data_IF_859616407692
#
_entry.id   IF_859616407692
#
_cell.length_a   1.000
_cell.length_b   1.000
_cell.length_c   1.000
_cell.angle_alpha   90.00
_cell.angle_beta   90.00
_cell.angle_gamma   90.00
#
_symmetry.space_group_name_H-M   'P 1'
#
loop_
_entity.id
_entity.type
_entity.pdbx_description
1 polymer ?
#
# COMPACT_ATOMS: atom_id res chain seq x y z
N UNK A 1 44.09 69.74 -18.54
CA UNK A 1 44.89 68.92 -17.75
C UNK A 1 43.65 69.67 -16.24
N UNK A 2 43.69 68.16 -15.65
CA UNK A 2 43.64 67.86 -14.42
C UNK A 2 43.01 66.39 -13.98
N UNK A 3 43.83 65.06 -14.15
CA UNK A 3 43.59 63.83 -13.26
C UNK A 3 42.92 64.04 -12.05
N UNK A 4 41.82 63.19 -11.31
CA UNK A 4 42.00 62.08 -11.64
C UNK A 4 40.63 61.37 -10.86
N UNK A 5 40.46 60.46 -10.86
CA UNK A 5 40.21 58.93 -10.47
C UNK A 5 39.14 59.32 -8.44
N UNK A 6 38.42 59.09 -7.88
CA UNK A 6 37.66 58.08 -7.65
C UNK A 6 36.21 58.32 -7.16
N UNK A 7 35.34 57.36 -6.54
CA UNK A 7 34.69 55.79 -6.48
C UNK A 7 33.22 55.18 -7.32
N UNK A 8 33.64 54.42 -6.94
CA UNK A 8 32.27 53.22 -7.76
C UNK A 8 31.64 52.70 -6.85
N UNK A 9 30.04 53.06 -7.33
CA UNK A 9 28.70 52.45 -6.93
C UNK A 9 27.63 53.72 -6.82
N UNK A 10 26.77 52.63 -7.43
CA UNK A 10 26.18 51.47 -7.58
C UNK A 10 25.49 50.88 -9.17
N UNK A 11 26.30 49.18 -9.38
CA UNK A 11 26.24 48.76 -10.29
C UNK A 11 25.11 47.73 -9.73
N UNK A 12 23.56 47.94 -9.31
CA UNK A 12 22.41 47.43 -8.37
C UNK A 12 21.16 47.84 -9.58
N UNK A 13 20.67 47.11 -9.79
CA UNK A 13 18.92 46.70 -10.74
C UNK A 13 19.27 46.90 -11.98
N UNK A 14 19.54 45.24 -12.63
CA UNK A 14 19.04 44.11 -13.97
C UNK A 14 19.96 43.39 -13.45
N UNK A 15 19.48 42.13 -13.51
CA UNK A 15 18.20 41.32 -13.85
C UNK A 15 18.09 39.96 -13.20
N UNK A 16 16.50 39.76 -12.91
CA UNK A 16 15.79 38.91 -12.52
C UNK A 16 16.72 37.28 -11.96
N UNK A 17 16.32 37.10 -10.64
CA UNK A 17 16.32 35.90 -10.14
C UNK A 17 15.59 34.99 -11.21
N UNK A 18 16.90 34.08 -11.37
CA UNK A 18 16.10 32.57 -12.05
C UNK A 18 16.17 31.91 -10.90
N UNK A 19 14.72 31.77 -10.19
CA UNK A 19 14.12 31.78 -9.10
C UNK A 19 14.85 29.46 -9.66
N UNK A 20 15.27 28.89 -9.29
CA UNK A 20 14.59 27.08 -8.29
C UNK A 20 14.03 26.61 -9.06
N UNK A 21 14.16 26.80 -10.38
CA UNK A 21 14.04 25.16 -11.55
C UNK A 21 15.02 23.51 -11.85
N UNK A 22 15.86 23.78 -11.00
CA UNK A 22 16.45 22.98 -11.19
C UNK A 22 16.10 21.63 -9.97
N UNK A 23 16.22 21.94 -8.94
CA UNK A 23 16.09 21.06 -7.56
C UNK A 23 14.87 19.85 -7.55
N UNK A 24 13.79 20.64 -8.57
CA UNK A 24 12.36 19.84 -8.55
C UNK A 24 12.77 18.40 -9.50
N UNK A 25 13.54 18.67 -10.33
CA UNK A 25 13.98 17.35 -11.58
C UNK A 25 14.65 16.45 -11.15
N UNK A 26 15.67 16.37 -10.35
CA UNK A 26 16.63 15.51 -9.68
C UNK A 26 15.61 14.69 -8.58
N UNK A 27 14.87 14.85 -7.83
CA UNK A 27 14.45 14.41 -6.67
C UNK A 27 13.79 12.84 -7.11
N UNK A 28 13.35 12.46 -8.10
CA UNK A 28 12.51 11.96 -8.44
C UNK A 28 13.05 10.33 -9.33
N UNK A 29 14.16 10.07 -9.45
CA UNK A 29 14.90 9.18 -10.28
C UNK A 29 14.88 8.05 -9.92
N UNK A 30 14.41 7.43 -8.34
CA UNK A 30 14.53 6.09 -7.94
C UNK A 30 13.69 6.41 -6.46
N UNK A 31 12.31 6.91 -5.92
CA UNK A 31 11.76 6.62 -5.09
C UNK A 31 10.44 5.77 -5.54
N UNK A 32 11.07 4.75 -6.04
CA UNK A 32 9.84 3.74 -6.57
C UNK A 32 8.91 3.02 -4.79
N UNK A 33 7.44 3.31 -5.05
CA UNK A 33 6.33 3.16 -4.00
C UNK A 33 7.05 0.99 -3.55
N UNK A 34 7.36 1.35 -2.23
CA UNK A 34 7.37 0.12 -2.19
C UNK A 34 6.04 -0.85 -1.68
N UNK A 35 5.93 -2.00 -2.33
CA UNK A 35 4.79 -2.98 -1.71
C UNK A 35 4.18 -2.67 0.24
N UNK A 36 3.17 -1.62 0.06
CA UNK A 36 2.57 -2.28 1.63
C UNK A 36 1.64 -2.70 1.47
N UNK A 37 1.54 -3.55 2.87
CA UNK A 37 0.51 -4.10 3.55
C UNK A 37 -0.51 -3.40 4.09
N UNK A 38 -1.66 -3.21 3.95
CA UNK A 38 -2.71 -2.94 4.03
C UNK A 38 -3.70 -4.09 4.58
N UNK A 39 -4.30 -3.51 5.71
CA UNK A 39 -4.62 -4.72 6.95
C UNK A 39 -5.97 -4.10 6.92
N UNK A 40 -7.25 -5.23 7.50
CA UNK A 40 -8.49 -4.52 7.74
C UNK A 40 -8.84 -5.91 8.48
N UNK A 41 -9.12 -5.31 9.72
CA UNK A 41 -9.45 -6.34 11.54
C UNK A 41 -10.48 -6.18 11.75
N UNK A 42 -11.25 -7.44 11.68
CA UNK A 42 -12.83 -7.81 12.07
C UNK A 42 -12.68 -8.84 13.52
N UNK A 43 -13.28 -8.08 14.53
CA UNK A 43 -13.58 -8.37 15.57
C UNK A 43 -15.05 -9.44 16.03
N UNK A 44 -15.02 -10.57 16.75
CA UNK A 44 -16.07 -10.99 17.26
C UNK A 44 -15.64 -10.81 18.84
N UNK A 45 -16.67 -10.29 19.83
CA UNK A 45 -17.23 -10.68 21.31
C UNK A 45 -17.41 -11.65 21.78
N UNK A 46 -18.29 -12.17 21.18
CA UNK A 46 -19.07 -13.67 21.61
C UNK A 46 -18.81 -14.80 20.92
N UNK A 47 -19.66 -15.54 20.68
CA UNK A 47 -20.29 -16.92 20.32
C UNK A 47 -21.66 -17.28 19.31
N UNK A 48 -21.76 -15.98 19.52
CA UNK A 48 -23.29 -16.19 18.58
C UNK A 48 -23.55 -16.72 16.90
N UNK A 49 -23.82 -16.97 16.49
CA UNK A 49 -24.37 -17.63 15.01
C UNK A 49 -24.27 -16.51 14.33
N UNK A 50 -25.01 -15.54 14.40
CA UNK A 50 -25.79 -14.54 13.61
C UNK A 50 -24.24 -13.74 13.74
N UNK A 51 -23.92 -13.40 14.81
CA UNK A 51 -22.45 -12.82 14.35
C UNK A 51 -21.54 -12.80 14.30
N UNK A 52 -21.62 -14.67 14.04
CA UNK A 52 -20.13 -15.59 13.00
C UNK A 52 -20.79 -15.55 11.83
N UNK A 53 -21.96 -15.27 10.91
CA UNK A 53 -22.47 -15.14 9.76
C UNK A 53 -22.00 -13.54 8.94
N UNK A 54 -22.68 -12.58 10.30
CA UNK A 54 -21.72 -10.58 9.63
C UNK A 54 -20.37 -11.11 9.36
N UNK A 55 -19.56 -11.76 10.15
CA UNK A 55 -18.31 -11.77 10.03
C UNK A 55 -17.57 -12.46 9.21
N UNK A 56 -17.97 -13.77 8.85
CA UNK A 56 -17.28 -14.07 7.46
C UNK A 56 -17.98 -13.57 6.56
N UNK A 57 -19.60 -12.78 6.23
CA UNK A 57 -19.91 -11.86 5.13
C UNK A 57 -18.59 -10.84 5.30
N UNK A 58 -17.91 -10.14 6.19
CA UNK A 58 -17.45 -8.82 6.01
C UNK A 58 -16.21 -9.69 5.43
N UNK A 59 -15.68 -10.78 5.91
CA UNK A 59 -13.97 -11.22 5.37
C UNK A 59 -14.03 -11.81 4.22
N UNK A 60 -14.89 -12.26 3.61
CA UNK A 60 -15.42 -12.43 1.85
C UNK A 60 -15.60 -11.24 0.82
N UNK A 61 -16.27 -10.33 1.97
CA UNK A 61 -16.63 -9.02 0.70
C UNK A 61 -14.87 -8.28 0.76
N UNK A 62 -14.45 -8.54 1.82
CA UNK A 62 -12.86 -7.86 1.93
C UNK A 62 -12.18 -8.97 0.73
N UNK A 63 -11.93 -10.10 0.99
CA UNK A 63 -11.19 -10.98 0.57
C UNK A 63 -11.61 -11.20 -1.44
N UNK A 64 -13.00 -10.78 -1.78
CA UNK A 64 -13.25 -10.82 -3.00
C UNK A 64 -12.96 -10.49 -4.00
N UNK A 65 -12.19 -8.87 -3.81
CA UNK A 65 -11.32 -7.99 -4.58
C UNK A 65 -9.60 -8.12 -4.91
N UNK A 66 -9.53 -9.70 -4.09
CA UNK A 66 -7.59 -9.70 -4.01
C UNK A 66 -7.76 -11.11 -3.84
N UNK A 67 -7.44 -11.78 -5.04
CA UNK A 67 -6.87 -12.71 -5.15
C UNK A 67 -5.25 -13.93 -4.48
N UNK A 68 -5.00 -12.29 -4.12
CA UNK A 68 -3.65 -12.85 -3.41
C UNK A 68 -3.32 -12.63 -1.94
N UNK A 69 -4.81 -12.19 -1.50
CA UNK A 69 -5.51 -11.47 0.46
C UNK A 69 -5.01 -13.09 1.13
N UNK A 70 -4.38 -12.62 2.15
CA UNK A 70 -4.08 -13.88 3.40
C UNK A 70 -5.41 -13.49 4.08
N UNK A 71 -6.26 -14.74 5.08
CA UNK A 71 -6.44 -14.45 5.93
C UNK A 71 -5.89 -15.34 7.51
N UNK A 72 -6.19 -14.13 8.74
CA UNK A 72 -4.89 -14.94 9.92
C UNK A 72 -6.74 -14.55 10.94
N UNK A 73 -6.92 -15.73 11.67
CA UNK A 73 -7.92 -15.58 12.33
C UNK A 73 -7.06 -15.94 13.81
N UNK A 74 -7.37 -15.01 14.79
CA UNK A 74 -6.09 -15.14 15.92
C UNK A 74 -7.60 -14.86 16.68
N UNK A 75 -7.16 -15.97 17.91
CA UNK A 75 -8.20 -16.05 19.49
C UNK A 75 -7.09 -16.33 20.37
N UNK A 76 -8.04 -15.69 21.39
CA UNK A 76 -7.03 -15.39 23.15
C UNK A 76 -7.80 -16.35 23.95
N UNK A 77 -8.99 -16.42 24.01
CA UNK A 77 -9.57 -17.33 24.89
C UNK A 77 -10.02 -18.13 24.11
N UNK A 78 -9.40 -19.82 25.12
CA UNK A 78 -9.37 -20.90 25.11
C UNK A 78 -11.07 -21.54 24.27
N UNK A 79 -12.29 -21.09 24.49
CA UNK A 79 -13.77 -20.73 24.03
C UNK A 79 -13.74 -20.81 22.86
N UNK A 80 -12.85 -19.50 22.09
CA UNK A 80 -13.32 -19.07 20.62
C UNK A 80 -12.53 -19.83 19.85
N UNK A 81 -11.90 -21.17 20.20
CA UNK A 81 -11.34 -22.22 19.42
C UNK A 81 -11.57 -22.72 18.45
N UNK A 82 -13.41 -23.25 18.96
CA UNK A 82 -14.28 -23.93 18.32
C UNK A 82 -15.01 -22.79 17.24
N UNK A 83 -14.63 -21.55 17.45
CA UNK A 83 -15.44 -20.48 16.55
C UNK A 83 -14.83 -20.21 15.80
N UNK A 84 -13.34 -20.44 15.96
CA UNK A 84 -11.88 -19.91 15.37
C UNK A 84 -12.31 -21.21 13.59
N UNK A 85 -12.37 -22.27 14.13
CA UNK A 85 -12.04 -23.45 13.54
C UNK A 85 -13.83 -23.20 12.46
N UNK A 86 -14.93 -23.27 13.00
CA UNK A 86 -16.13 -22.62 12.41
C UNK A 86 -15.95 -21.71 11.59
N UNK A 87 -15.30 -20.47 11.53
CA UNK A 87 -15.08 -19.21 10.93
C UNK A 87 -14.37 -20.16 9.64
N UNK A 88 -13.08 -20.23 9.99
CA UNK A 88 -12.29 -21.32 9.04
C UNK A 88 -12.81 -21.61 7.67
N UNK A 89 -13.62 -22.67 8.78
CA UNK A 89 -14.51 -23.57 7.49
C UNK A 89 -15.63 -22.87 6.59
N UNK A 90 -16.47 -21.95 7.46
CA UNK A 90 -17.35 -21.61 6.63
C UNK A 90 -16.60 -20.54 5.90
N UNK A 91 -15.53 -19.61 5.55
CA UNK A 91 -14.70 -19.39 4.68
C UNK A 91 -14.14 -20.03 3.39
N UNK A 92 -13.68 -20.69 4.06
CA UNK A 92 -13.19 -22.60 2.95
C UNK A 92 -14.87 -22.69 2.23
N UNK A 93 -15.58 -23.15 2.83
CA UNK A 93 -16.85 -23.86 2.07
C UNK A 93 -17.23 -22.31 1.04
N UNK A 94 -16.77 -21.29 1.69
CA UNK A 94 -17.64 -19.92 0.70
C UNK A 94 -16.84 -19.98 -0.59
N UNK A 95 -15.60 -20.55 -0.50
CA UNK A 95 -14.57 -20.37 -1.86
C UNK A 95 -13.34 -20.48 -1.71
N UNK A 96 -12.87 -19.49 -0.33
CA UNK A 96 -11.30 -18.98 0.12
C UNK A 96 -10.45 -20.21 0.19
N UNK A 97 -9.55 -19.96 -0.58
CA UNK A 97 -8.71 -20.73 -0.28
C UNK A 97 -7.57 -21.97 0.71
N UNK A 98 -8.02 -23.02 1.09
CA UNK A 98 -7.37 -23.29 2.02
C UNK A 98 -6.42 -22.70 3.12
N UNK A 99 -5.06 -23.04 1.88
CA UNK A 99 -3.68 -22.33 1.89
C UNK A 99 -3.80 -20.53 2.70
N UNK A 100 -4.81 -20.09 2.41
CA UNK A 100 -4.53 -18.37 2.80
C UNK A 100 -5.35 -18.22 3.67
N UNK A 101 -5.67 -19.47 4.49
CA UNK A 101 -6.72 -18.61 5.70
C UNK A 101 -5.88 -19.87 7.12
N UNK A 102 -5.17 -18.89 8.19
CA UNK A 102 -4.16 -19.41 9.16
C UNK A 102 -4.72 -19.12 10.37
N UNK A 103 -4.91 -20.09 11.07
CA UNK A 103 -5.33 -20.40 12.47
C UNK A 103 -4.13 -19.71 13.35
N UNK A 104 -4.52 -19.06 14.18
CA UNK A 104 -3.32 -18.79 15.44
C UNK A 104 -3.64 -18.59 17.04
N UNK A 105 -3.27 -19.07 17.65
CA UNK A 105 -3.79 -18.76 19.28
C UNK A 105 -2.68 -17.44 19.65
N UNK A 106 -3.36 -16.56 20.56
CA UNK A 106 -2.67 -15.15 20.91
C UNK A 106 -2.50 -16.05 22.06
N UNK A 107 -0.94 -15.90 22.63
CA UNK A 107 -0.61 -16.41 24.05
C UNK A 107 0.07 -15.07 24.52
N UNK A 108 -0.98 -14.34 25.70
CA UNK A 108 -0.14 -13.47 26.26
C UNK A 108 0.16 -12.51 25.67
N UNK A 109 -0.06 -11.14 26.37
CA UNK A 109 0.00 -9.74 25.81
C UNK A 109 -0.88 -8.95 26.40
N UNK A 110 -0.52 -7.66 26.70
CA UNK A 110 -1.51 -6.84 26.90
C UNK A 110 -2.31 -6.20 26.08
N UNK A 111 -3.18 -6.71 24.76
CA UNK A 111 -4.08 -5.89 23.66
C UNK A 111 -4.85 -5.23 24.10
N UNK A 112 -5.17 -3.98 24.22
CA UNK A 112 -6.54 -3.10 24.05
C UNK A 112 -7.77 -3.88 23.27
N UNK A 113 -7.44 -4.96 22.92
CA UNK A 113 -8.71 -5.54 22.09
C UNK A 113 -9.11 -6.75 23.42
N UNK A 114 -8.86 -7.01 24.59
CA UNK A 114 -9.45 -7.82 26.12
C UNK A 114 -11.08 -7.92 25.40
N UNK A 115 -11.72 -7.25 24.84
CA UNK A 115 -13.24 -7.55 24.60
C UNK A 115 -13.13 -8.94 23.46
N UNK A 116 -12.55 -8.41 22.67
CA UNK A 116 -12.67 -9.81 21.09
C UNK A 116 -12.01 -11.10 21.56
N UNK A 117 -13.28 -11.93 21.30
CA UNK A 117 -12.84 -13.70 21.69
C UNK A 117 -11.63 -13.94 20.68
N UNK A 118 -12.14 -13.20 19.11
CA UNK A 118 -11.63 -14.01 18.17
C UNK A 118 -11.61 -12.48 17.41
N UNK A 119 -10.27 -12.75 16.38
CA UNK A 119 -9.81 -11.41 15.52
C UNK A 119 -9.34 -12.02 13.93
N UNK A 120 -10.54 -11.53 13.34
CA UNK A 120 -10.27 -12.22 11.57
C UNK A 120 -9.24 -10.42 10.91
N UNK A 121 -8.02 -11.00 10.41
CA UNK A 121 -7.46 -9.75 9.96
C UNK A 121 -6.92 -10.33 8.41
N UNK A 122 -7.88 -9.57 7.45
CA UNK A 122 -7.49 -9.41 6.11
C UNK A 122 -6.19 -8.70 5.57
N UNK A 123 -5.15 -9.43 5.20
CA UNK A 123 -3.93 -8.96 4.90
C UNK A 123 -3.81 -8.89 3.28
N UNK A 124 -3.82 -7.54 2.67
CA UNK A 124 -3.65 -7.70 1.15
C UNK A 124 -2.47 -6.69 0.59
N UNK A 125 -1.46 -7.13 0.07
CA UNK A 125 -0.16 -6.53 -1.08
C UNK A 125 -0.80 -5.54 -1.93
N UNK A 126 -0.79 -4.32 -1.50
CA UNK A 126 -1.09 -3.06 -2.10
C UNK A 126 0.34 -2.52 -3.13
N UNK A 127 0.42 -2.35 -4.36
CA UNK A 127 1.25 -1.27 -4.91
C UNK A 127 0.74 0.24 -5.19
N UNK A 128 1.17 1.11 -4.17
CA UNK A 128 0.81 2.51 -4.60
C UNK A 128 1.44 2.51 -5.72
N UNK A 129 0.57 2.92 -6.95
CA UNK A 129 0.61 3.55 -8.26
C UNK A 129 0.77 5.23 -8.23
N UNK A 130 2.33 5.32 -8.65
CA UNK A 130 2.13 7.09 -9.25
C UNK A 130 1.53 7.64 -10.34
N UNK A 131 1.29 8.44 -9.67
CA UNK A 131 0.68 9.07 -10.90
C UNK A 131 1.33 9.79 -11.97
N UNK A 132 1.59 9.42 -12.68
CA UNK A 132 2.41 9.71 -13.98
C UNK A 132 2.26 10.52 -15.05
N UNK A 133 2.58 11.99 -14.75
CA UNK A 133 1.79 13.13 -15.21
C UNK A 133 3.46 13.02 -16.57
N UNK A 134 2.71 12.64 -17.67
CA UNK A 134 3.39 12.98 -19.16
C UNK A 134 3.00 14.18 -19.55
N UNK A 135 3.30 15.13 -19.16
CA UNK A 135 3.16 16.37 -19.60
C UNK A 135 4.02 16.81 -20.42
N UNK A 136 5.13 15.93 -20.96
CA UNK A 136 6.54 16.44 -22.07
C UNK A 136 6.25 15.77 -23.36
N UNK A 137 6.00 16.72 -24.35
CA UNK A 137 5.64 16.17 -25.66
C UNK A 137 7.38 16.06 -26.37
N UNK A 138 7.96 16.53 -25.60
CA UNK A 138 9.96 16.50 -26.28
C UNK A 138 10.29 14.90 -25.69
N UNK A 139 10.08 14.01 -26.01
CA UNK A 139 11.14 12.58 -25.78
C UNK A 139 11.80 12.71 -26.85
N UNK A 140 12.68 12.43 -26.47
CA UNK A 140 14.34 11.96 -27.14
C UNK A 140 14.33 10.69 -26.64
N UNK A 141 15.21 9.29 -27.42
CA UNK A 141 15.11 8.19 -27.02
C UNK A 141 16.88 8.38 -26.94
N UNK A 142 17.03 7.92 -25.76
CA UNK A 142 18.88 7.84 -24.94
C UNK A 142 18.85 6.03 -24.84
N UNK A 143 20.21 5.72 -24.75
CA UNK A 143 19.77 4.00 -24.33
C UNK A 143 20.23 4.37 -22.82
N UNK A 144 20.30 5.05 -22.27
CA UNK A 144 19.84 4.50 -20.76
C UNK A 144 18.46 5.44 -20.47
N UNK A 145 17.51 5.66 -21.23
CA UNK A 145 16.04 5.89 -20.52
C UNK A 145 15.54 5.29 -19.53
N UNK A 146 15.56 5.27 -18.45
CA UNK A 146 14.58 4.83 -17.25
C UNK A 146 13.48 4.28 -18.64
N UNK A 147 12.61 3.70 -18.66
CA UNK A 147 11.74 3.04 -19.04
C UNK A 147 10.30 3.54 -18.18
N UNK A 148 9.60 4.43 -19.04
CA UNK A 148 8.81 5.62 -18.03
C UNK A 148 7.89 5.29 -17.43
N UNK A 149 7.35 6.47 -16.39
CA UNK A 149 6.81 5.71 -15.12
C UNK A 149 5.45 4.72 -15.07
N UNK A 150 4.51 5.18 -16.43
CA UNK A 150 3.40 4.26 -16.90
C UNK A 150 4.11 2.57 -16.69
N UNK A 151 5.10 2.54 -17.82
CA UNK A 151 5.52 1.10 -18.08
C UNK A 151 6.31 0.37 -17.09
N UNK A 152 6.90 1.16 -15.81
CA UNK A 152 7.00 0.50 -14.41
C UNK A 152 5.97 0.22 -13.29
N UNK A 153 4.99 1.13 -13.79
CA UNK A 153 3.88 0.86 -12.71
C UNK A 153 2.86 -0.46 -13.09
N UNK A 154 2.64 -0.55 -14.50
CA UNK A 154 2.34 -2.04 -15.44
C UNK A 154 3.15 -3.21 -15.01
N UNK A 155 4.78 -3.05 -15.40
CA UNK A 155 5.54 -4.07 -15.08
C UNK A 155 5.29 -4.52 -13.32
N UNK A 156 5.35 -2.94 -12.85
CA UNK A 156 5.25 -3.50 -11.07
C UNK A 156 3.91 -4.10 -10.51
N UNK A 157 2.80 -4.13 -10.97
CA UNK A 157 1.35 -4.61 -11.38
C UNK A 157 1.37 -6.14 -11.28
N UNK A 158 2.16 -6.31 -12.69
CA UNK A 158 2.43 -7.81 -13.34
C UNK A 158 3.11 -8.25 -11.98
N UNK A 159 3.76 -7.84 -11.31
CA UNK A 159 4.25 -8.72 -10.42
C UNK A 159 3.80 -8.77 -8.70
N UNK A 160 2.96 -8.29 -8.54
CA UNK A 160 2.21 -8.68 -7.55
C UNK A 160 0.60 -9.14 -7.62
N UNK A 161 0.55 -8.93 -8.85
CA UNK A 161 -1.23 -9.77 -9.64
C UNK A 161 -0.54 -9.50 -10.80
N UNK A 162 0.41 -11.44 -11.07
CA UNK A 162 0.74 -11.85 -12.58
C UNK A 162 -0.36 -12.29 -13.41
N UNK A 163 -1.90 -12.27 -12.93
CA UNK A 163 -3.21 -11.98 -14.05
C UNK A 163 -3.32 -10.66 -14.61
N UNK A 164 -2.87 -9.60 -13.91
CA UNK A 164 -3.47 -8.50 -14.49
C UNK A 164 -2.70 -8.18 -15.41
N UNK A 165 -2.89 -8.43 -16.89
CA UNK A 165 -1.74 -7.87 -17.77
C UNK A 165 -2.52 -6.60 -18.20
N UNK A 166 -1.87 -5.15 -18.61
CA UNK A 166 -2.39 -4.00 -19.37
C UNK A 166 -1.80 -4.14 -20.77
N UNK A 167 -2.23 -4.12 -21.47
CA UNK A 167 -1.68 -3.65 -22.59
C UNK A 167 -1.53 -2.42 -23.07
#
# INVERSE_FOLDING_TARGET
MKFSTALLLPILLFLCSSAGANDAYQRDKNSYSSAEIETQTFSLEGNNSIDREILVGKVLGAVRDDRGSRVRIAWSKREAKDEADAVRQALIVSGVAPYTVTILQEKGGFSLSERASLTVTVERVRLRERNCRYNAQNYRYRDNDSLGCALNNSLRKSLVNPMEFIF
#
